data_IF_715736646527
#
_entry.id   IF_715736646527
#
_cell.length_a   1.000
_cell.length_b   1.000
_cell.length_c   1.000
_cell.angle_alpha   90.00
_cell.angle_beta   90.00
_cell.angle_gamma   90.00
#
_symmetry.space_group_name_H-M   'P 1'
#
loop_
_entity.id
_entity.type
_entity.pdbx_description
1 polymer ?
#
# COMPACT_ATOMS: atom_id res chain seq x y z
N UNK A 1 7.83 12.95 21.68
CA UNK A 1 7.81 12.40 20.57
C UNK A 1 8.96 12.59 19.76
N UNK A 2 9.42 11.70 19.26
CA UNK A 2 11.05 11.72 18.71
C UNK A 2 11.49 12.52 17.56
N UNK A 3 11.87 13.41 17.30
CA UNK A 3 12.60 13.99 16.02
C UNK A 3 12.60 12.95 14.79
N UNK A 4 11.86 13.25 13.73
CA UNK A 4 12.29 12.56 12.87
C UNK A 4 13.52 12.79 11.56
N UNK A 5 14.33 11.94 11.14
CA UNK A 5 14.54 12.02 9.55
C UNK A 5 13.45 12.16 9.04
N UNK A 6 13.32 13.68 7.89
CA UNK A 6 12.59 13.99 7.29
C UNK A 6 13.34 14.13 5.63
N UNK A 7 12.54 13.01 4.67
CA UNK A 7 13.10 13.46 2.85
C UNK A 7 12.29 12.92 2.18
N UNK A 8 12.48 13.59 1.17
CA UNK A 8 11.26 13.92 0.07
C UNK A 8 11.86 13.02 -1.49
N UNK A 9 11.11 11.98 -2.01
CA UNK A 9 11.64 10.99 -2.99
C UNK A 9 10.53 10.79 -3.73
N UNK A 10 10.68 10.27 -5.11
CA UNK A 10 9.59 9.78 -5.99
C UNK A 10 9.18 8.24 -5.32
N UNK A 11 10.21 7.31 -5.30
CA UNK A 11 10.14 6.16 -4.83
C UNK A 11 9.10 5.65 -5.99
N UNK A 12 8.95 5.67 -7.20
CA UNK A 12 8.15 4.87 -8.06
C UNK A 12 7.69 3.57 -7.90
N UNK A 13 8.07 2.69 -7.29
CA UNK A 13 7.29 1.15 -6.63
C UNK A 13 6.05 1.51 -5.74
N UNK A 14 6.47 2.63 -4.68
CA UNK A 14 5.75 2.91 -3.66
C UNK A 14 4.34 3.47 -4.46
N UNK A 15 4.67 4.41 -5.46
CA UNK A 15 3.55 5.40 -6.13
C UNK A 15 2.86 4.99 -7.02
N UNK A 16 3.52 3.98 -7.62
CA UNK A 16 2.55 3.50 -8.47
C UNK A 16 1.37 1.95 -7.47
N UNK A 17 1.84 1.59 -6.56
CA UNK A 17 1.18 0.44 -5.71
C UNK A 17 -0.04 1.38 -5.12
N UNK A 18 0.16 2.73 -4.86
CA UNK A 18 -1.01 3.49 -3.80
C UNK A 18 -1.80 4.04 -4.61
N UNK A 19 -1.09 3.78 -6.29
CA UNK A 19 -2.24 4.41 -7.53
C UNK A 19 -2.46 3.52 -7.90
N UNK A 20 -2.54 2.52 -7.48
CA UNK A 20 -3.01 0.89 -8.12
C UNK A 20 -3.88 0.85 -6.67
N UNK A 21 -3.85 1.13 -5.30
CA UNK A 21 -4.57 0.34 -4.15
C UNK A 21 -5.91 2.11 -4.13
N UNK A 22 -5.36 3.02 -4.69
CA UNK A 22 -6.58 3.86 -4.94
C UNK A 22 -7.54 3.37 -5.65
N UNK A 23 -7.38 2.95 -7.01
CA UNK A 23 -8.30 1.95 -7.98
C UNK A 23 -9.27 1.39 -7.53
N UNK A 24 -8.50 0.56 -6.50
CA UNK A 24 -9.60 -0.34 -5.48
C UNK A 24 -10.88 0.29 -4.68
N UNK A 25 -9.95 1.53 -4.35
CA UNK A 25 -10.78 2.04 -2.96
C UNK A 25 -11.45 3.54 -3.55
N UNK A 26 -11.55 3.68 -4.56
CA UNK A 26 -12.56 4.76 -5.31
C UNK A 26 -13.92 4.51 -4.33
N UNK A 27 -14.39 4.03 -4.50
CA UNK A 27 -16.04 3.79 -4.09
C UNK A 27 -15.85 4.36 -2.43
N UNK A 28 -15.03 4.02 -1.54
CA UNK A 28 -14.62 4.23 -0.20
C UNK A 28 -14.42 6.15 -0.05
N UNK A 29 -13.24 6.65 -1.11
CA UNK A 29 -13.01 7.78 -1.50
C UNK A 29 -12.94 8.50 -2.39
N UNK A 30 -14.28 8.90 -2.05
CA UNK A 30 -15.08 9.98 -3.61
C UNK A 30 -14.02 11.02 -4.07
N UNK A 31 -13.18 11.40 -3.01
CA UNK A 31 -12.54 12.59 -3.28
C UNK A 31 -11.60 12.43 -4.55
N UNK A 32 -10.95 11.25 -4.73
CA UNK A 32 -9.77 10.82 -5.44
C UNK A 32 -10.20 11.42 -6.99
N UNK A 33 -8.94 11.95 -8.08
CA UNK A 33 -9.08 12.39 -8.97
C UNK A 33 -9.56 11.56 -10.44
N UNK A 34 -9.87 12.90 -11.14
CA UNK A 34 -10.53 12.41 -12.31
C UNK A 34 -9.93 10.97 -13.26
N UNK A 35 -8.89 10.95 -13.17
CA UNK A 35 -7.78 10.10 -13.58
C UNK A 35 -8.32 8.36 -12.98
N UNK A 36 -8.55 8.64 -12.18
CA UNK A 36 -8.47 7.19 -11.12
C UNK A 36 -10.24 6.68 -11.53
N UNK A 37 -11.13 7.95 -11.83
CA UNK A 37 -12.54 7.37 -11.68
C UNK A 37 -12.59 6.77 -13.12
N UNK A 38 -12.17 8.04 -14.27
CA UNK A 38 -12.08 7.43 -15.68
C UNK A 38 -11.42 5.83 -16.22
N UNK A 39 -10.07 5.80 -15.22
CA UNK A 39 -9.19 4.40 -15.12
C UNK A 39 -10.24 3.27 -14.49
N UNK A 40 -10.88 3.61 -13.73
CA UNK A 40 -11.67 1.87 -12.83
C UNK A 40 -13.30 1.87 -13.92
N UNK A 41 -13.53 2.77 -14.54
CA UNK A 41 -14.69 2.89 -15.26
C UNK A 41 -14.40 2.58 -16.85
N UNK A 42 -12.89 2.59 -17.46
CA UNK A 42 -12.86 1.96 -18.44
C UNK A 42 -12.34 0.37 -18.57
N UNK A 43 -11.70 -0.40 -17.44
CA UNK A 43 -11.44 -1.34 -16.92
C UNK A 43 -12.03 -2.56 -17.26
N UNK A 44 -11.50 -3.76 -18.21
CA UNK A 44 -12.60 -4.49 -18.34
C UNK A 44 -12.98 -5.41 -17.48
N UNK A 45 -14.15 -5.96 -17.72
CA UNK A 45 -14.33 -6.72 -15.78
C UNK A 45 -13.97 -7.29 -15.38
N UNK A 46 -13.37 -8.32 -16.45
CA UNK A 46 -12.13 -9.81 -15.51
C UNK A 46 -11.33 -9.03 -14.89
N UNK A 47 -10.99 -7.94 -16.09
CA UNK A 47 -9.33 -7.11 -14.92
C UNK A 47 -9.87 -6.84 -14.05
N UNK A 48 -10.74 -5.36 -13.89
CA UNK A 48 -11.63 -5.15 -12.33
C UNK A 48 -11.85 -6.46 -11.61
N UNK A 49 -12.24 -7.39 -11.69
CA UNK A 49 -12.24 -8.69 -10.82
C UNK A 49 -10.95 -9.31 -10.11
N UNK A 50 -9.76 -9.06 -11.12
CA UNK A 50 -8.48 -9.49 -10.76
C UNK A 50 -7.83 -8.22 -9.89
N UNK A 51 -7.97 -7.12 -10.29
CA UNK A 51 -8.01 -6.18 -9.62
C UNK A 51 -8.33 -5.97 -8.33
N UNK A 52 -9.42 -6.49 -7.88
CA UNK A 52 -10.37 -6.19 -6.83
C UNK A 52 -9.62 -7.55 -5.82
N UNK A 53 -9.46 -8.86 -6.56
CA UNK A 53 -9.06 -9.92 -6.06
C UNK A 53 -7.31 -9.55 -5.20
N UNK A 54 -6.54 -8.71 -5.83
CA UNK A 54 -5.18 -8.62 -5.69
C UNK A 54 -4.81 -7.23 -4.47
N UNK A 55 -6.15 -5.64 -4.69
CA UNK A 55 -6.18 -4.68 -3.95
C UNK A 55 -7.26 -4.40 -3.38
N UNK A 56 -8.24 -5.63 -2.85
CA UNK A 56 -9.07 -5.46 -1.73
C UNK A 56 -8.69 -6.51 -1.35
N UNK A 57 -8.72 -7.89 -1.55
CA UNK A 57 -8.68 -9.64 -0.75
C UNK A 57 -7.58 -9.25 -0.29
N UNK A 58 -6.60 -9.36 -1.40
CA UNK A 58 -5.27 -9.72 -1.01
C UNK A 58 -4.07 -8.69 -0.56
N UNK A 59 -4.80 -7.30 -0.26
CA UNK A 59 -4.14 -6.03 0.33
C UNK A 59 -3.45 -6.45 1.07
N UNK A 60 -3.12 -6.98 2.12
CA UNK A 60 -1.65 -7.58 2.82
C UNK A 60 -0.64 -7.79 2.19
N UNK A 61 -0.49 -7.88 1.13
CA UNK A 61 0.73 -8.44 -0.74
C UNK A 61 1.13 -6.81 -0.21
N UNK A 62 0.30 -5.65 -0.30
CA UNK A 62 1.34 -4.48 -0.38
C UNK A 62 1.34 -3.44 0.88
N UNK A 63 0.18 -3.64 1.72
CA UNK A 63 -0.08 -2.41 2.76
C UNK A 63 1.47 -2.89 4.12
N UNK A 64 1.84 -4.44 4.35
CA UNK A 64 2.91 -4.81 5.18
C UNK A 64 4.04 -6.14 4.16
N UNK A 65 3.42 -6.47 3.28
CA UNK A 65 4.55 -7.58 2.70
C UNK A 65 4.78 -7.40 1.12
N UNK A 66 4.95 -6.01 1.08
CA UNK A 66 5.71 -5.88 -0.02
C UNK A 66 7.01 -5.93 0.78
N UNK A 67 8.28 -6.97 0.16
CA UNK A 67 10.06 -7.01 0.63
C UNK A 67 10.13 -5.13 0.14
N UNK A 68 10.86 -4.72 1.06
CA UNK A 68 11.70 -3.75 0.43
C UNK A 68 12.31 -3.56 -0.36
N UNK A 69 11.95 -3.38 -1.36
CA UNK A 69 11.91 -3.88 -2.76
C UNK A 69 13.22 -2.40 -3.01
N UNK A 70 14.46 -2.56 -3.07
CA UNK A 70 15.39 -1.36 -3.90
C UNK A 70 15.42 -1.62 -4.94
N UNK A 71 14.06 -1.45 -5.66
CA UNK A 71 14.17 -1.64 -7.29
C UNK A 71 13.91 0.19 -7.59
N UNK A 72 14.43 0.41 -8.47
CA UNK A 72 14.55 1.76 -9.12
C UNK A 72 12.97 1.92 -9.61
N UNK A 73 12.51 1.03 -10.13
CA UNK A 73 11.53 1.49 -11.12
C UNK A 73 10.38 0.57 -10.86
N UNK A 74 9.46 0.59 -11.20
CA UNK A 74 8.39 -0.16 -11.03
C UNK A 74 8.32 -2.31 -11.99
N UNK A 75 8.74 -1.76 -13.28
CA UNK A 75 8.94 -2.78 -13.85
C UNK A 75 10.03 -3.82 -13.46
N UNK A 76 11.16 -3.24 -12.46
CA UNK A 76 12.30 -3.88 -12.07
C UNK A 76 11.51 -4.34 -10.75
N UNK A 77 10.68 -3.94 -9.91
CA UNK A 77 9.57 -4.54 -9.10
C UNK A 77 8.88 -5.72 -9.35
N UNK A 78 8.51 -5.59 -10.84
CA UNK A 78 7.90 -6.78 -11.14
C UNK A 78 8.63 -7.46 -11.77
N UNK A 79 9.67 -7.63 -12.84
CA UNK A 79 10.63 -8.44 -12.39
C UNK A 79 11.27 -9.23 -11.23
N UNK A 80 11.72 -8.64 -10.23
CA UNK A 80 12.33 -8.72 -8.76
C UNK A 80 11.34 -10.18 -8.55
N UNK A 81 9.91 -9.74 -8.37
CA UNK A 81 8.74 -11.08 -8.02
C UNK A 81 8.71 -11.83 -8.52
N UNK A 82 9.10 -12.01 -10.23
CA UNK A 82 8.67 -13.07 -11.06
C UNK A 82 10.53 -14.00 -10.35
N UNK A 83 11.44 -13.01 -10.66
CA UNK A 83 12.54 -14.11 -10.14
C UNK A 83 12.79 -14.59 -9.78
N UNK A 84 11.74 -14.32 -8.01
CA UNK A 84 11.66 -14.61 -6.56
C UNK A 84 11.31 -16.03 -6.86
N UNK A 85 11.49 -16.27 -5.59
CA UNK A 85 11.05 -18.04 -5.34
C UNK A 85 9.37 -17.90 -5.26
N UNK A 86 8.07 -17.84 -5.93
CA UNK A 86 6.99 -19.19 -5.63
C UNK A 86 6.81 -18.88 -4.03
N UNK A 87 6.76 -20.07 -3.45
CA UNK A 87 6.57 -20.06 -1.62
C UNK A 87 6.58 -19.13 -1.16
N UNK A 88 8.32 -18.55 -1.35
CA UNK A 88 8.62 -17.35 -0.18
C UNK A 88 7.60 -16.34 -0.60
N UNK A 89 6.89 -15.90 -1.58
CA UNK A 89 6.49 -14.70 -2.19
C UNK A 89 5.03 -15.34 -1.42
N UNK A 90 4.71 -15.91 -1.49
CA UNK A 90 3.23 -16.79 -0.60
C UNK A 90 3.49 -16.87 1.22
N UNK A 91 4.57 -17.15 2.11
CA UNK A 91 4.76 -17.18 2.99
C UNK A 91 5.16 -16.30 3.58
N UNK A 92 5.32 -14.81 2.85
CA UNK A 92 5.52 -13.76 3.07
C UNK A 92 4.11 -13.11 3.34
N UNK A 93 3.24 -13.30 2.59
CA UNK A 93 2.22 -13.14 2.68
C UNK A 93 1.18 -13.28 3.66
N UNK A 94 1.56 -14.45 4.14
CA UNK A 94 0.99 -15.50 5.70
C UNK A 94 1.61 -15.19 6.58
N UNK A 95 2.52 -14.78 6.87
CA UNK A 95 3.40 -14.40 7.48
C UNK A 95 2.85 -12.53 8.02
N UNK A 96 2.81 -11.84 6.97
CA UNK A 96 2.21 -10.62 7.58
C UNK A 96 1.14 -10.93 7.92
N UNK A 97 -0.14 -11.41 7.49
CA UNK A 97 -1.61 -11.94 8.17
C UNK A 97 -1.33 -12.08 9.38
N UNK A 98 -0.62 -12.86 9.54
CA UNK A 98 -0.68 -13.44 11.37
C UNK A 98 0.02 -12.34 12.27
N UNK A 99 1.13 -11.82 11.67
CA UNK A 99 1.57 -10.49 12.12
C UNK A 99 0.51 -9.42 12.83
N UNK A 100 -0.44 -9.24 11.33
CA UNK A 100 -1.21 -8.57 11.63
C UNK A 100 -2.30 -8.88 12.85
N UNK A 101 -2.97 -10.20 12.88
CA UNK A 101 -3.73 -10.68 13.89
C UNK A 101 -3.18 -10.96 14.97
N UNK A 102 -1.98 -11.15 15.21
CA UNK A 102 -0.85 -10.59 16.53
C UNK A 102 -1.43 -9.41 16.77
N UNK A 103 -1.18 -8.58 16.00
CA UNK A 103 -1.09 -6.91 16.51
C UNK A 103 -2.02 -6.11 17.13
N UNK A 104 -3.34 -7.10 16.15
CA UNK A 104 -4.87 -6.64 16.61
C UNK A 104 -4.84 -7.54 17.93
N UNK A 105 -4.73 -8.52 18.31
CA UNK A 105 -5.33 -8.98 19.64
C UNK A 105 -4.62 -7.99 20.65
N UNK A 106 -3.10 -8.30 20.27
CA UNK A 106 -2.49 -7.23 21.32
C UNK A 106 -3.03 -5.68 21.55
N UNK A 107 -3.18 -5.22 20.36
CA UNK A 107 -3.98 -3.64 20.55
C UNK A 107 -5.03 -3.66 21.24
N UNK A 108 -6.28 -4.24 20.68
CA UNK A 108 -7.86 -5.12 21.03
C UNK A 108 -7.78 -5.31 22.49
N UNK A 109 -6.73 -5.77 23.19
CA UNK A 109 -6.54 -6.69 24.13
C UNK A 109 -7.71 -7.99 24.67
N UNK A 110 -7.47 -8.55 22.97
CA UNK A 110 -8.62 -9.30 22.71
C UNK A 110 -8.38 -10.99 23.54
N UNK A 111 -8.96 -11.69 24.22
CA UNK A 111 -8.94 -13.05 24.82
C UNK A 111 -8.65 -13.95 23.72
N UNK A 112 -8.07 -13.75 22.37
CA UNK A 112 -7.99 -14.90 21.67
C UNK A 112 -6.61 -15.06 21.28
N UNK A 113 -6.32 -16.23 20.36
CA UNK A 113 -4.81 -16.84 20.34
C UNK A 113 -5.05 -16.36 18.50
N UNK A 114 -3.77 -15.79 18.11
CA UNK A 114 -3.72 -15.64 17.11
C UNK A 114 -3.50 -16.99 16.09
N UNK A 115 -3.49 -17.16 14.53
CA UNK A 115 -3.37 -18.28 14.06
C UNK A 115 -1.64 -18.67 14.15
N UNK A 116 -1.37 -19.41 13.91
CA UNK A 116 0.03 -19.44 12.85
C UNK A 116 -0.61 -20.14 11.70
N UNK A 117 0.69 -19.79 11.04
CA UNK A 117 0.79 -19.81 9.27
C UNK A 117 0.03 -21.11 8.81
N UNK A 118 0.70 -22.33 9.64
CA UNK A 118 -0.02 -23.79 8.82
C UNK A 118 -1.35 -23.87 9.11
N UNK A 119 -2.27 -22.77 10.37
CA UNK A 119 -3.27 -23.23 10.14
C UNK A 119 -4.22 -22.56 9.41
N UNK A 120 -4.02 -21.20 9.13
CA UNK A 120 -4.46 -19.84 7.78
C UNK A 120 -4.05 -20.57 6.55
N UNK A 121 -3.19 -21.66 6.64
CA UNK A 121 -3.17 -21.88 5.10
C UNK A 121 -4.28 -23.37 5.27
N UNK A 122 -4.13 -24.51 5.91
CA UNK A 122 -4.73 -25.66 6.30
C UNK A 122 -6.27 -25.55 6.62
N UNK A 123 -6.80 -24.28 6.56
CA UNK A 123 -8.16 -24.25 6.76
C UNK A 123 -8.62 -22.86 6.49
N UNK A 124 -10.21 -23.08 5.66
CA UNK A 124 -10.28 -21.93 5.09
C UNK A 124 -11.10 -21.20 6.40
N UNK A 125 -12.05 -21.64 7.26
CA UNK A 125 -13.00 -21.42 8.27
C UNK A 125 -12.05 -20.29 9.33
N UNK A 126 -10.53 -20.63 9.22
CA UNK A 126 -9.36 -20.27 9.88
C UNK A 126 -8.98 -18.67 9.57
N UNK A 127 -8.47 -18.93 7.93
CA UNK A 127 -8.17 -18.03 7.33
C UNK A 127 -9.67 -16.92 7.26
N UNK A 128 -10.91 -17.16 7.18
CA UNK A 128 -11.84 -16.18 6.96
C UNK A 128 -12.41 -15.13 8.14
N UNK A 129 -11.88 -16.03 9.38
CA UNK A 129 -12.18 -15.89 10.63
C UNK A 129 -11.67 -14.41 10.98
N UNK A 130 -10.18 -14.74 10.74
CA UNK A 130 -9.17 -14.45 11.29
C UNK A 130 -8.97 -12.91 10.03
N UNK A 131 -9.48 -12.73 9.02
CA UNK A 131 -9.77 -11.81 8.11
C UNK A 131 -10.88 -10.94 9.04
N UNK A 132 -11.85 -11.43 9.15
CA UNK A 132 -12.97 -10.62 9.94
C UNK A 132 -12.85 -10.00 11.29
N UNK A 133 -11.62 -10.58 11.95
CA UNK A 133 -10.91 -9.84 13.50
C UNK A 133 -10.03 -8.47 13.30
N UNK A 134 -8.90 -9.39 12.42
CA UNK A 134 -8.20 -8.05 11.85
C UNK A 134 -8.31 -6.96 11.00
N UNK A 135 -9.01 -7.08 10.28
CA UNK A 135 -9.52 -6.04 9.40
C UNK A 135 -11.55 -6.30 9.83
N UNK A 136 -12.04 -5.37 10.77
CA UNK A 136 -13.18 -5.89 10.76
C UNK A 136 -14.72 -4.37 9.67
N UNK A 137 -13.31 -3.86 9.22
CA UNK A 137 -14.00 -2.85 8.20
C UNK A 137 -13.50 -3.49 6.94
N UNK A 138 -13.29 -4.30 6.02
CA UNK A 138 -12.30 -4.91 5.27
C UNK A 138 -13.93 -5.11 4.35
N UNK A 139 -13.43 -4.89 3.01
CA UNK A 139 -14.86 -4.89 1.87
C UNK A 139 -14.71 -6.45 1.84
N UNK A 140 -15.80 -7.05 2.33
CA UNK A 140 -15.95 -8.63 2.67
C UNK A 140 -16.86 -8.99 1.36
N UNK A 141 -15.71 -9.63 0.22
CA UNK A 141 -16.60 -10.34 -0.91
C UNK A 141 -16.36 -12.25 -0.58
N UNK A 142 -17.10 -12.65 -0.39
CA UNK A 142 -17.27 -14.18 0.33
C UNK A 142 -16.41 -14.89 -0.88
N UNK A 143 -17.06 -14.95 -2.20
CA UNK A 143 -16.47 -15.67 -3.31
C UNK A 143 -14.99 -15.69 -3.35
N UNK A 144 -14.66 -13.86 -3.36
CA UNK A 144 -13.28 -13.65 -3.92
C UNK A 144 -12.56 -14.08 -2.80
N UNK A 145 -12.95 -13.56 -1.57
CA UNK A 145 -11.83 -14.37 0.11
C UNK A 145 -11.73 -15.59 -0.41
N UNK A 146 -12.90 -16.54 -0.42
CA UNK A 146 -12.32 -18.17 -1.51
C UNK A 146 -11.33 -18.24 -2.10
N UNK A 147 -11.29 -17.65 -3.39
CA UNK A 147 -10.35 -17.35 -4.40
C UNK A 147 -8.77 -17.12 -3.82
N UNK A 148 -8.77 -16.17 -2.77
CA UNK A 148 -7.53 -15.58 -2.41
C UNK A 148 -7.03 -16.83 -1.63
N UNK A 149 -7.62 -17.39 -0.61
CA UNK A 149 -7.98 -18.70 -0.15
C UNK A 149 -7.14 -19.94 -1.13
N UNK A 150 -7.68 -20.33 -2.01
CA UNK A 150 -7.18 -21.45 -2.70
C UNK A 150 -5.99 -20.26 -3.99
N UNK A 151 -5.40 -19.26 -3.79
CA UNK A 151 -4.53 -18.45 -4.86
C UNK A 151 -3.38 -18.81 -4.13
N UNK A 152 -3.89 -19.00 -2.05
CA UNK A 152 -2.66 -19.38 -1.16
C UNK A 152 -1.68 -20.58 -1.40
N UNK A 153 -2.99 -21.90 -1.52
CA UNK A 153 -2.37 -22.91 -2.03
C UNK A 153 -1.72 -23.40 -3.19
N UNK A 154 -1.34 -22.35 -4.09
CA UNK A 154 -1.31 -22.61 -5.29
C UNK A 154 0.04 -21.68 -5.58
N UNK A 155 1.38 -21.48 -4.95
CA UNK A 155 1.98 -20.21 -4.78
C UNK A 155 2.55 -20.06 -6.09
N UNK A 156 2.56 -20.76 -7.54
CA UNK A 156 3.17 -20.51 -8.66
C UNK A 156 2.23 -19.54 -9.41
N UNK A 157 1.04 -19.96 -9.03
CA UNK A 157 -0.50 -19.26 -9.94
C UNK A 157 -0.40 -17.88 -8.97
N UNK A 158 -0.51 -17.69 -7.65
CA UNK A 158 -0.87 -16.96 -7.37
C UNK A 158 0.54 -15.63 -7.55
N UNK A 159 1.60 -16.08 -7.67
CA UNK A 159 2.74 -15.32 -8.00
C UNK A 159 2.36 -14.93 -10.06
N UNK A 160 2.07 -16.12 -10.43
CA UNK A 160 1.75 -15.68 -11.85
C UNK A 160 0.63 -14.46 -11.92
N UNK A 161 -0.08 -14.47 -11.81
CA UNK A 161 -1.48 -13.88 -11.65
C UNK A 161 -0.90 -12.57 -10.94
N UNK A 162 -0.53 -12.12 -9.95
CA UNK A 162 0.05 -11.19 -9.38
C UNK A 162 0.89 -10.40 -10.47
N UNK A 163 2.41 -11.21 -10.86
CA UNK A 163 2.96 -10.40 -11.81
C UNK A 163 2.14 -9.97 -13.17
N UNK A 164 1.80 -11.04 -14.06
CA UNK A 164 1.16 -10.67 -15.06
C UNK A 164 -0.18 -9.16 -14.64
N UNK A 165 -1.18 -9.34 -13.34
CA UNK A 165 -2.02 -8.23 -13.53
C UNK A 165 -1.34 -7.41 -13.27
N UNK A 166 0.17 -7.16 -12.43
CA UNK A 166 1.01 -6.05 -12.28
C UNK A 166 1.30 -5.28 -13.64
N UNK A 167 1.94 -5.91 -14.55
CA UNK A 167 2.52 -5.92 -15.71
C UNK A 167 1.10 -4.69 -16.91
N UNK A 168 0.14 -5.87 -17.03
CA UNK A 168 -0.94 -5.25 -17.41
C UNK A 168 -0.96 -4.19 -17.34
N UNK A 169 -1.47 -3.91 -15.64
CA UNK A 169 -1.60 -2.30 -15.23
C UNK A 169 -1.21 -1.37 -15.26
N UNK A 170 0.70 -1.65 -15.32
CA UNK A 170 1.76 -0.77 -15.75
C UNK A 170 1.66 -0.44 -17.26
N UNK A 171 1.60 -1.46 -17.90
CA UNK A 171 1.51 -0.65 -19.43
C UNK A 171 0.29 -0.38 -20.05
N UNK A 172 -0.60 -1.04 -19.89
CA UNK A 172 -1.97 0.00 -20.35
C UNK A 172 -2.61 1.51 -19.75
N UNK A 173 -1.85 1.51 -18.18
CA UNK A 173 -2.83 2.62 -17.93
C UNK A 173 -1.32 3.38 -16.64
N UNK A 174 -0.42 2.74 -16.39
CA UNK A 174 0.44 3.80 -15.39
C UNK A 174 1.65 3.86 -16.08
N UNK A 175 2.26 3.64 -17.04
CA UNK A 175 3.29 3.84 -17.79
C UNK A 175 3.24 5.31 -18.24
N UNK A 176 2.78 5.48 -19.45
CA UNK A 176 2.57 6.71 -19.90
C UNK A 176 1.66 7.88 -18.44
N UNK A 177 0.88 7.55 -18.13
CA UNK A 177 0.84 8.48 -16.84
C UNK A 177 1.99 9.12 -16.00
N UNK A 178 2.84 8.18 -15.67
CA UNK A 178 3.90 7.91 -14.96
C UNK A 178 4.61 9.02 -15.80
N UNK A 179 5.13 8.46 -16.87
CA UNK A 179 6.08 9.46 -17.94
C UNK A 179 5.83 10.99 -18.41
N UNK A 180 4.27 11.22 -18.14
CA UNK A 180 3.71 12.39 -18.47
C UNK A 180 4.10 13.02 -16.98
N UNK A 181 3.39 12.73 -15.67
CA UNK A 181 3.58 13.43 -14.73
C UNK A 181 5.09 13.51 -13.86
N UNK A 182 5.71 12.88 -14.45
CA UNK A 182 7.28 12.79 -14.17
C UNK A 182 7.89 13.89 -13.80
N UNK A 183 8.12 14.98 -14.72
CA UNK A 183 8.71 16.15 -14.66
C UNK A 183 8.19 17.26 -13.27
N UNK A 184 6.74 17.26 -13.38
CA UNK A 184 6.33 17.89 -12.12
C UNK A 184 6.48 17.01 -10.97
N UNK A 185 6.49 15.95 -10.56
CA UNK A 185 6.90 15.10 -9.40
C UNK A 185 8.04 15.35 -9.11
N UNK A 186 9.17 15.14 -10.20
CA UNK A 186 11.02 15.60 -9.68
C UNK A 186 10.81 17.49 -9.48
N UNK A 187 10.07 18.63 -9.58
CA UNK A 187 9.60 19.23 -9.29
C UNK A 187 9.03 19.43 -7.89
N UNK A 188 8.11 19.02 -7.64
CA UNK A 188 7.61 18.39 -6.41
C UNK A 188 8.81 18.54 -5.17
N UNK A 189 9.62 17.10 -5.77
CA UNK A 189 10.83 16.82 -4.65
C UNK A 189 11.64 17.83 -4.49
N UNK A 190 11.71 18.42 -5.58
CA UNK A 190 13.11 19.78 -5.82
C UNK A 190 12.52 20.72 -4.96
N UNK A 191 11.60 20.88 -4.91
CA UNK A 191 10.78 22.14 -4.34
C UNK A 191 10.81 21.84 -2.56
N UNK A 192 10.20 20.58 -2.05
CA UNK A 192 9.83 20.61 -0.67
C UNK A 192 11.52 20.25 -0.01
N UNK A 193 12.39 19.67 -0.71
CA UNK A 193 13.97 19.49 -0.25
C UNK A 193 14.40 20.67 0.58
N UNK A 194 14.07 21.95 -0.18
CA UNK A 194 14.49 23.58 0.37
C UNK A 194 13.12 23.91 1.39
N UNK A 195 12.60 23.26 1.91
CA UNK A 195 12.16 23.64 3.24
C UNK A 195 12.71 22.99 4.45
N UNK A 196 12.47 23.69 5.20
CA UNK A 196 13.21 22.82 6.90
C UNK A 196 12.55 22.29 7.27
N UNK A 197 11.86 21.24 7.99
CA UNK A 197 11.63 19.65 8.35
C UNK A 197 12.55 19.89 9.52
N UNK A 198 13.46 20.11 10.01
CA UNK A 198 14.48 19.72 10.70
C UNK A 198 14.02 19.95 12.29
N UNK A 199 13.99 19.08 13.21
CA UNK A 199 13.47 19.52 14.62
C UNK A 199 11.87 19.09 15.01
N UNK A 200 11.24 18.43 13.79
CA UNK A 200 10.42 18.29 13.89
C UNK A 200 9.63 16.64 14.27
N UNK A 201 8.72 16.24 14.86
CA UNK A 201 7.80 15.04 15.04
C UNK A 201 7.44 15.00 13.88
N UNK A 202 7.19 13.48 13.39
CA UNK A 202 6.61 12.98 12.16
C UNK A 202 4.82 13.83 12.16
N UNK A 203 4.03 14.01 13.39
CA UNK A 203 2.75 14.28 12.70
C UNK A 203 2.55 16.32 12.66
N UNK A 204 3.98 16.87 13.15
CA UNK A 204 4.29 17.86 12.68
C UNK A 204 5.14 18.16 11.12
N UNK A 205 5.75 17.07 10.62
CA UNK A 205 5.93 17.15 9.49
C UNK A 205 4.61 16.69 8.69
N UNK A 206 3.92 15.90 8.82
CA UNK A 206 3.14 16.06 8.22
C UNK A 206 2.07 17.09 7.80
N UNK A 207 1.71 17.69 9.18
CA UNK A 207 1.08 19.11 9.71
C UNK A 207 2.05 20.10 8.51
N UNK A 208 2.73 20.45 8.69
CA UNK A 208 3.85 21.21 7.76
C UNK A 208 3.51 21.29 6.44
N UNK A 209 3.44 19.98 5.56
CA UNK A 209 3.22 19.49 4.30
C UNK A 209 1.99 19.51 3.78
N UNK A 210 1.21 19.55 5.00
CA UNK A 210 -0.12 18.99 4.35
C UNK A 210 -1.84 20.21 4.96
N UNK A 211 -0.99 20.94 5.55
CA UNK A 211 -1.99 22.08 6.34
C UNK A 211 -2.88 21.29 7.57
N UNK A 212 -2.58 19.76 7.06
CA UNK A 212 -4.20 19.16 8.38
C UNK A 212 -3.26 18.39 9.61
N UNK A 213 -3.99 18.84 10.81
CA UNK A 213 -3.55 17.44 11.79
C UNK A 213 -4.51 16.47 11.57
N UNK A 214 -3.36 15.64 11.68
CA UNK A 214 -3.51 13.70 11.47
C UNK A 214 -3.43 13.27 12.72
N UNK A 215 -3.46 13.66 14.24
CA UNK A 215 -3.68 12.76 15.15
C UNK A 215 -4.39 12.04 15.44
N UNK A 216 -5.78 12.22 14.47
CA UNK A 216 -6.70 10.91 14.70
C UNK A 216 -6.50 9.78 13.86
N UNK A 217 -5.56 9.70 13.06
CA UNK A 217 -5.12 8.66 12.26
C UNK A 217 -3.41 8.07 12.77
N UNK A 218 -3.52 8.75 14.11
CA UNK A 218 -2.15 8.04 14.88
C UNK A 218 -2.50 6.64 15.37
N UNK A 219 -1.42 5.65 14.89
CA UNK A 219 -0.89 4.59 15.65
C UNK A 219 0.72 4.70 16.02
N UNK A 220 1.06 3.10 16.32
CA UNK A 220 1.86 2.81 16.92
C UNK A 220 3.14 3.00 15.43
N UNK A 221 3.10 2.88 14.59
CA UNK A 221 3.90 3.25 13.05
C UNK A 221 4.18 4.51 13.36
N UNK A 222 3.29 5.41 13.43
CA UNK A 222 3.86 6.88 13.51
C UNK A 222 4.87 6.99 14.64
N UNK A 223 4.51 6.13 15.80
CA UNK A 223 5.33 6.77 17.36
C UNK A 223 6.47 6.22 17.44
N UNK A 224 6.61 4.85 16.25
CA UNK A 224 8.46 4.21 16.30
C UNK A 224 9.25 4.85 15.49
N UNK A 225 8.85 5.26 14.24
CA UNK A 225 9.29 5.69 12.97
C UNK A 225 10.37 6.72 13.32
N UNK A 226 11.42 6.78 12.96
CA UNK A 226 12.59 7.58 12.95
C UNK A 226 13.02 8.00 11.89
N UNK A 227 12.33 7.69 10.62
CA UNK A 227 12.54 8.51 9.47
C UNK A 227 11.17 8.30 8.62
N UNK A 228 10.86 9.35 8.07
CA UNK A 228 10.00 10.04 7.05
C UNK A 228 10.01 9.94 5.59
N UNK A 229 9.05 9.91 4.35
CA UNK A 229 9.92 9.71 3.33
C UNK A 229 8.65 10.22 2.82
N UNK A 230 8.38 11.37 2.19
CA UNK A 230 7.43 12.30 1.61
C UNK A 230 7.45 11.68 0.07
N UNK A 231 6.23 11.27 -0.40
CA UNK A 231 5.96 10.74 -1.71
C UNK A 231 5.42 11.53 -2.52
N UNK A 232 5.42 12.53 -3.56
CA UNK A 232 4.54 13.26 -4.14
C UNK A 232 3.69 12.17 -5.19
N UNK A 233 2.34 12.48 -4.57
CA UNK A 233 1.65 11.30 -6.22
C UNK A 233 0.69 12.70 -6.80
N UNK A 234 0.18 12.31 -8.05
CA UNK A 234 -0.98 12.87 -8.86
C UNK A 234 -2.62 12.23 -8.19
N UNK A 235 -2.31 11.24 -8.10
CA UNK A 235 -3.69 10.00 -8.15
C UNK A 235 -4.61 10.42 -6.43
N UNK A 236 -3.66 10.19 -5.44
CA UNK A 236 -4.17 10.24 -4.15
C UNK A 236 -5.14 11.10 -3.50
N UNK A 237 -5.75 12.23 -4.43
CA UNK A 237 -6.50 13.58 -3.98
C UNK A 237 -6.01 13.89 -2.83
N UNK A 238 -7.50 14.29 -2.54
CA UNK A 238 -6.92 14.86 -1.12
C UNK A 238 -6.19 13.96 -0.12
N UNK A 239 -6.19 12.30 0.09
CA UNK A 239 -6.30 11.43 0.98
C UNK A 239 -4.58 11.30 0.97
N UNK A 240 -3.97 10.92 2.32
CA UNK A 240 -2.85 10.15 2.38
C UNK A 240 -2.43 9.21 2.12
N UNK A 241 -2.14 8.11 1.74
CA UNK A 241 -1.69 6.82 1.17
C UNK A 241 -0.47 6.91 2.78
N UNK A 242 -0.20 5.47 3.42
CA UNK A 242 0.90 5.07 4.10
C UNK A 242 1.64 4.10 4.24
N UNK A 243 2.74 3.79 3.82
CA UNK A 243 3.14 2.18 4.11
C UNK A 243 4.50 2.07 4.50
N UNK A 244 4.92 1.44 5.26
CA UNK A 244 5.98 1.35 6.82
C UNK A 244 6.25 0.22 7.55
N UNK A 245 7.53 0.22 8.27
CA UNK A 245 7.77 -0.60 9.21
C UNK A 245 7.79 0.50 10.27
N UNK A 246 8.40 -0.31 11.45
CA UNK A 246 8.41 0.84 12.54
C UNK A 246 9.73 2.01 12.97
N UNK A 247 10.70 1.36 11.49
CA UNK A 247 11.50 2.31 11.05
C UNK A 247 11.65 3.63 10.60
N UNK A 248 10.95 3.44 9.74
CA UNK A 248 11.01 3.96 8.29
C UNK A 248 9.67 3.81 7.55
N UNK A 249 9.03 5.72 7.83
CA UNK A 249 7.45 5.83 7.24
C UNK A 249 7.59 6.55 5.78
N UNK A 250 6.86 6.17 5.31
CA UNK A 250 6.52 6.12 3.86
C UNK A 250 5.02 7.25 3.67
N UNK A 251 4.72 7.94 3.21
CA UNK A 251 3.45 8.71 3.02
C UNK A 251 3.46 9.40 1.73
N UNK A 252 2.86 9.22 1.39
CA UNK A 252 1.96 9.67 0.00
C UNK A 252 1.10 10.63 0.01
N UNK A 253 1.39 12.09 -0.75
CA UNK A 253 0.57 12.62 -0.42
C UNK A 253 0.34 13.45 -2.22
N UNK A 254 -1.08 14.57 -2.03
CA UNK A 254 -1.55 15.04 -3.67
C UNK A 254 -0.15 15.84 -4.02
N UNK A 255 0.24 15.32 -5.31
CA UNK A 255 1.32 16.20 -5.90
C UNK A 255 0.88 17.77 -6.12
N UNK A 256 1.82 18.92 -5.50
CA UNK A 256 1.41 19.92 -5.04
C UNK A 256 2.61 20.76 -5.03
N UNK A 257 3.14 21.99 -5.69
CA UNK A 257 4.24 22.65 -5.31
C UNK A 257 3.91 23.24 -4.12
N UNK A 258 5.06 23.72 -2.99
CA UNK A 258 4.57 24.51 -2.15
C UNK A 258 4.52 25.76 -2.12
N UNK A 259 3.09 26.25 -0.92
CA UNK A 259 2.83 27.88 -1.26
C UNK A 259 3.89 28.70 -1.15
N UNK A 260 4.45 29.20 -1.92
CA UNK A 260 5.38 30.34 -2.10
C UNK A 260 5.05 31.23 -0.62
N UNK A 261 5.67 31.18 0.50
CA UNK A 261 6.11 32.12 1.61
C UNK A 261 6.19 33.23 1.59
#
# INVERSE_FOLDING_TARGET
MNVVSVRFALEPVFNAIDTLDSLATIKVFPKLGGWIADTVTSMPAGLERTHRLLFNILHIIYHRGTPIINAATFPEYIDSVEAGTSSAFRDMIIKHMVDECKTVVEQRSLSLIPPTEDQVIANIDTYLYWLSVAWPNHIFDGSLNIEAHQLLLEPDRLQSLFVSHMRTMWETYLREDWERNLPFLEQCVAAYQQLDFSNLDILQAINKLTGRDVREIRDKGFESATEVIFIPNMHVGPYLGRLGNRELLRVTFHAQLPALS
#
